data_IF_497493158405
#
_entry.id   IF_497493158405
#
_cell.length_a   1.000
_cell.length_b   1.000
_cell.length_c   1.000
_cell.angle_alpha   90.00
_cell.angle_beta   90.00
_cell.angle_gamma   90.00
#
_symmetry.space_group_name_H-M   'P 1'
#
loop_
_entity.id
_entity.type
_entity.pdbx_description
1 polymer ?
#
# COMPACT_ATOMS: atom_id res chain seq x y z
N UNK A 1 68.52 -47.88 20.65
CA UNK A 1 67.86 -47.15 21.17
C UNK A 1 66.56 -47.57 21.42
N UNK A 2 66.02 -48.44 22.49
CA UNK A 2 64.41 -49.25 22.12
C UNK A 2 63.68 -47.86 22.57
N UNK A 3 62.35 -48.37 21.67
CA UNK A 3 61.03 -47.48 21.90
C UNK A 3 60.25 -48.67 22.05
N UNK A 4 60.22 -48.84 23.21
CA UNK A 4 58.90 -50.01 23.89
C UNK A 4 57.44 -49.26 23.40
N UNK A 5 56.99 -49.67 22.72
CA UNK A 5 55.43 -49.47 23.13
C UNK A 5 55.26 -50.66 24.22
N UNK A 6 54.51 -49.87 25.28
CA UNK A 6 53.75 -50.23 26.21
C UNK A 6 52.43 -50.64 26.41
N UNK A 7 52.22 -51.96 26.62
CA UNK A 7 50.75 -52.21 26.47
C UNK A 7 49.82 -51.40 26.96
N UNK A 8 48.75 -51.18 25.92
CA UNK A 8 46.98 -50.63 27.03
C UNK A 8 46.95 -51.27 28.10
N UNK A 9 46.95 -50.54 28.72
CA UNK A 9 46.01 -50.94 30.44
C UNK A 9 44.45 -51.44 30.34
N UNK A 10 44.40 -52.42 30.96
CA UNK A 10 42.79 -52.86 30.74
C UNK A 10 41.75 -51.68 31.42
N UNK A 11 42.12 -51.29 32.32
CA UNK A 11 40.94 -50.25 33.05
C UNK A 11 41.00 -49.07 31.90
N UNK A 12 41.93 -48.42 31.46
CA UNK A 12 42.13 -47.35 30.90
C UNK A 12 40.88 -47.49 29.23
N UNK A 13 41.29 -49.04 29.10
CA UNK A 13 39.88 -49.84 27.66
C UNK A 13 38.80 -49.62 28.18
N UNK A 14 38.42 -49.66 29.60
CA UNK A 14 37.26 -49.45 30.25
C UNK A 14 36.90 -48.54 30.52
N UNK A 15 37.68 -47.36 31.15
CA UNK A 15 36.92 -45.92 31.28
C UNK A 15 36.88 -45.19 30.02
N UNK A 16 37.84 -45.57 28.99
CA UNK A 16 37.95 -44.84 27.85
C UNK A 16 36.34 -45.50 26.84
N UNK A 17 35.87 -46.70 27.22
CA UNK A 17 34.45 -47.38 26.54
C UNK A 17 33.15 -46.51 27.29
N UNK A 18 33.34 -46.31 28.57
CA UNK A 18 32.12 -45.92 29.27
C UNK A 18 32.02 -44.34 29.09
N UNK A 19 33.30 -44.35 28.58
CA UNK A 19 33.51 -42.23 28.51
C UNK A 19 32.68 -42.43 26.76
N UNK A 20 33.24 -43.06 26.39
CA UNK A 20 32.70 -43.61 25.02
C UNK A 20 31.33 -43.56 24.59
N UNK A 21 30.59 -44.47 25.82
CA UNK A 21 28.91 -44.38 25.94
C UNK A 21 28.34 -43.41 26.23
N UNK A 22 29.14 -42.09 27.65
CA UNK A 22 28.38 -41.34 27.69
C UNK A 22 28.37 -40.03 26.62
N UNK A 23 29.62 -40.31 25.58
CA UNK A 23 29.99 -39.55 24.84
C UNK A 23 28.34 -39.42 23.81
N UNK A 24 28.54 -40.73 23.12
CA UNK A 24 27.22 -41.04 22.53
C UNK A 24 25.89 -40.68 23.07
N UNK A 25 25.89 -41.01 24.16
CA UNK A 25 24.21 -40.39 24.37
C UNK A 25 24.24 -39.22 24.75
N UNK A 26 25.07 -37.95 25.37
CA UNK A 26 25.43 -36.92 25.37
C UNK A 26 24.88 -36.35 23.82
N UNK A 27 25.41 -37.09 22.96
CA UNK A 27 25.15 -36.91 21.31
C UNK A 27 23.44 -36.87 21.10
N UNK A 28 22.95 -37.92 21.80
CA UNK A 28 21.72 -38.06 21.02
C UNK A 28 20.55 -36.81 21.90
N UNK A 29 21.08 -36.81 23.05
CA UNK A 29 20.54 -35.64 23.50
C UNK A 29 20.36 -34.50 22.73
N UNK A 30 21.84 -34.22 22.65
CA UNK A 30 21.73 -32.98 21.75
C UNK A 30 21.01 -32.75 20.09
N UNK A 31 21.17 -34.04 19.93
CA UNK A 31 20.18 -33.88 18.41
C UNK A 31 18.71 -34.12 18.45
N UNK A 32 18.24 -34.79 19.92
CA UNK A 32 16.70 -34.71 20.06
C UNK A 32 16.33 -33.09 20.80
N UNK A 33 17.31 -32.62 21.81
CA UNK A 33 17.36 -31.19 22.25
C UNK A 33 17.07 -30.01 20.76
N UNK A 34 18.02 -30.37 19.79
CA UNK A 34 17.54 -29.32 18.81
C UNK A 34 16.40 -29.65 18.01
N UNK A 35 16.13 -30.72 17.63
CA UNK A 35 14.65 -30.71 16.97
C UNK A 35 13.67 -30.35 17.94
N UNK A 36 14.04 -30.71 19.10
CA UNK A 36 12.56 -30.29 20.17
C UNK A 36 12.77 -28.55 20.23
N UNK A 37 13.69 -28.05 19.62
CA UNK A 37 13.80 -26.35 19.46
C UNK A 37 13.61 -26.30 18.65
N UNK A 38 13.41 -26.28 17.53
CA UNK A 38 13.08 -26.35 16.11
C UNK A 38 11.66 -26.47 15.90
N UNK A 39 11.38 -27.80 16.52
CA UNK A 39 9.42 -27.37 16.61
C UNK A 39 8.84 -26.83 17.57
N UNK A 40 9.49 -26.38 18.44
CA UNK A 40 9.07 -24.64 19.39
C UNK A 40 8.74 -24.14 18.48
N UNK A 41 10.06 -23.71 17.78
CA UNK A 41 9.90 -22.32 17.03
C UNK A 41 8.88 -22.32 15.63
N UNK A 42 8.78 -23.26 15.25
CA UNK A 42 7.44 -23.95 14.37
C UNK A 42 6.17 -23.69 15.13
N UNK A 43 6.07 -23.95 16.44
CA UNK A 43 4.68 -23.73 16.78
C UNK A 43 4.67 -22.85 17.54
N UNK A 44 5.17 -22.07 17.67
CA UNK A 44 5.40 -20.57 18.22
C UNK A 44 5.00 -19.82 16.74
N UNK A 45 5.41 -19.73 15.75
CA UNK A 45 5.07 -19.33 14.49
C UNK A 45 3.64 -19.20 14.81
N UNK A 46 3.38 -20.92 14.64
CA UNK A 46 1.87 -20.88 14.22
C UNK A 46 0.93 -20.54 15.41
N UNK A 47 1.39 -20.19 16.53
CA UNK A 47 0.81 -19.92 17.64
C UNK A 47 0.73 -18.23 17.55
N UNK A 48 1.36 -17.76 17.02
CA UNK A 48 1.44 -16.08 16.87
C UNK A 48 0.57 -15.84 15.94
N UNK A 49 0.55 -16.18 14.56
CA UNK A 49 -0.28 -16.65 13.47
C UNK A 49 -1.56 -16.92 13.62
N UNK A 50 -1.88 -18.09 14.89
CA UNK A 50 -3.50 -17.93 15.28
C UNK A 50 -4.02 -16.90 16.30
N UNK A 51 -2.82 -16.78 16.93
CA UNK A 51 -3.27 -15.09 17.91
C UNK A 51 -3.64 -13.91 17.12
N UNK A 52 -2.52 -13.93 16.25
CA UNK A 52 -3.53 -12.63 15.42
C UNK A 52 -4.62 -12.95 14.53
N UNK A 53 -5.00 -13.66 14.24
CA UNK A 53 -6.47 -14.04 13.42
C UNK A 53 -7.58 -14.25 13.81
N UNK A 54 -7.07 -14.56 15.63
CA UNK A 54 -8.56 -14.23 16.90
C UNK A 54 -8.16 -12.91 17.64
N UNK A 55 -7.51 -12.54 17.21
CA UNK A 55 -7.38 -11.12 17.32
C UNK A 55 -8.28 -10.05 16.59
N UNK A 56 -7.83 -10.42 14.91
CA UNK A 56 -9.00 -10.16 13.88
C UNK A 56 -10.03 -9.82 13.53
N UNK A 57 -10.52 -11.64 14.00
CA UNK A 57 -11.85 -11.60 14.22
C UNK A 57 -12.81 -11.06 15.26
N UNK A 58 -12.04 -10.65 16.75
CA UNK A 58 -12.85 -9.85 17.49
C UNK A 58 -12.94 -7.85 16.97
N UNK A 59 -12.70 -7.66 15.81
CA UNK A 59 -12.46 -6.22 15.35
C UNK A 59 -13.74 -6.34 14.94
N UNK A 60 -14.69 -5.46 15.43
CA UNK A 60 -16.34 -4.81 14.69
C UNK A 60 -15.83 -3.75 13.63
N UNK A 61 -16.49 -4.12 12.72
CA UNK A 61 -17.03 -3.33 11.64
C UNK A 61 -17.16 -1.82 11.79
N UNK A 62 -16.76 -0.89 11.02
CA UNK A 62 -17.00 0.36 10.88
C UNK A 62 -18.00 1.23 9.79
N UNK A 63 -19.21 1.98 10.35
CA UNK A 63 -19.65 2.21 9.00
C UNK A 63 -19.49 3.86 8.32
N UNK A 64 -19.23 3.52 7.18
CA UNK A 64 -18.64 4.76 6.19
C UNK A 64 -19.34 5.77 5.82
N UNK A 65 -19.65 7.03 6.29
CA UNK A 65 -19.94 8.27 6.24
C UNK A 65 -19.54 9.06 5.36
N UNK A 66 -20.43 10.22 5.62
CA UNK A 66 -19.78 11.42 4.76
C UNK A 66 -19.89 12.66 5.69
N UNK A 67 -19.37 13.87 5.99
CA UNK A 67 -19.48 15.07 7.07
C UNK A 67 -20.55 15.59 6.20
N UNK A 68 -21.64 16.47 6.22
CA UNK A 68 -22.51 17.36 5.84
C UNK A 68 -21.88 18.74 6.62
N UNK A 69 -21.95 18.66 7.76
CA UNK A 69 -22.11 20.02 8.07
C UNK A 69 -21.46 19.85 9.50
N UNK A 70 -20.71 20.73 10.18
CA UNK A 70 -20.43 20.57 11.99
C UNK A 70 -21.42 21.53 12.29
N UNK A 71 -22.17 21.24 13.62
CA UNK A 71 -23.04 21.54 14.00
C UNK A 71 -22.38 22.22 15.47
N UNK A 72 -22.00 21.70 16.07
CA UNK A 72 -20.92 22.55 17.47
C UNK A 72 -19.64 22.04 17.51
N UNK A 73 -18.45 22.06 18.21
CA UNK A 73 -17.41 21.53 18.46
C UNK A 73 -17.67 20.41 18.72
N UNK A 74 -18.38 19.71 19.52
CA UNK A 74 -18.26 17.90 19.47
C UNK A 74 -19.53 17.48 18.81
N UNK A 75 -20.70 18.17 17.59
CA UNK A 75 -21.37 16.92 17.11
C UNK A 75 -21.21 17.42 16.03
N UNK A 76 -21.27 17.02 15.22
CA UNK A 76 -21.49 16.88 13.66
C UNK A 76 -22.87 15.89 12.60
N UNK A 77 -23.05 16.30 11.70
CA UNK A 77 -23.78 15.85 11.08
C UNK A 77 -23.42 15.41 9.83
N UNK A 78 -23.38 13.97 10.25
CA UNK A 78 -22.98 12.88 9.15
C UNK A 78 -24.08 11.86 8.21
N UNK A 79 -23.55 11.68 6.67
CA UNK A 79 -24.75 10.71 6.25
C UNK A 79 -23.61 9.33 6.25
N UNK A 80 -24.68 8.48 6.77
CA UNK A 80 -24.47 7.19 6.73
C UNK A 80 -24.33 6.36 5.17
N UNK A 81 -23.66 5.65 4.70
CA UNK A 81 -23.23 5.26 3.18
C UNK A 81 -25.07 4.72 2.97
N UNK A 82 -25.63 4.14 4.39
CA UNK A 82 -27.21 3.72 3.74
C UNK A 82 -28.07 4.68 3.58
N UNK A 83 -27.67 6.03 3.58
CA UNK A 83 -28.34 6.77 3.52
C UNK A 83 -29.00 7.65 4.25
N UNK A 84 -29.49 7.54 5.55
CA UNK A 84 -30.07 8.44 6.79
C UNK A 84 -28.99 9.36 7.12
N UNK A 85 -29.40 10.43 7.93
CA UNK A 85 -28.26 11.59 8.28
C UNK A 85 -28.45 11.22 9.82
N UNK A 86 -27.40 11.30 10.59
CA UNK A 86 -26.99 11.07 12.15
C UNK A 86 -26.58 12.07 12.40
N UNK A 87 -27.00 12.66 13.78
CA UNK A 87 -25.94 14.10 14.53
C UNK A 87 -25.63 13.04 15.49
N UNK A 88 -24.30 13.13 14.81
CA UNK A 88 -23.23 12.30 15.70
C UNK A 88 -22.00 12.91 16.76
N UNK A 89 -21.44 12.38 17.42
CA UNK A 89 -20.19 12.96 18.40
C UNK A 89 -18.88 12.59 17.91
N UNK A 90 -17.94 13.29 18.05
CA UNK A 90 -16.74 13.05 17.28
C UNK A 90 -15.67 12.66 18.38
N UNK A 91 -14.89 11.76 18.51
CA UNK A 91 -14.53 11.43 19.41
C UNK A 91 -12.48 12.52 19.48
N UNK A 92 -12.34 12.83 20.45
CA UNK A 92 -11.19 13.94 20.96
C UNK A 92 -10.50 13.65 20.53
N UNK A 93 -10.01 12.56 20.43
CA UNK A 93 -8.72 12.19 19.72
C UNK A 93 -8.28 12.59 17.94
N UNK A 94 -9.78 12.58 17.14
CA UNK A 94 -9.36 13.23 15.81
C UNK A 94 -9.63 14.89 15.45
N UNK A 95 -8.75 15.06 14.80
CA UNK A 95 -8.37 16.61 14.35
C UNK A 95 -9.87 16.82 14.15
N UNK A 96 -10.42 18.27 14.93
CA UNK A 96 -11.66 18.53 14.11
C UNK A 96 -11.38 19.51 13.20
N UNK A 97 -10.70 20.18 13.04
CA UNK A 97 -10.08 21.20 12.08
C UNK A 97 -10.25 20.35 10.52
N UNK A 98 -9.84 19.42 10.74
CA UNK A 98 -9.50 18.34 8.81
C UNK A 98 -11.11 18.18 8.54
N UNK A 99 -12.38 17.63 9.72
CA UNK A 99 -13.40 17.23 9.68
C UNK A 99 -14.36 18.42 8.66
N UNK A 100 -14.02 18.67 7.66
CA UNK A 100 -14.96 19.62 6.89
C UNK A 100 -15.91 18.95 6.06
N UNK A 101 -16.79 19.59 5.50
CA UNK A 101 -17.81 19.31 4.71
C UNK A 101 -17.69 18.58 3.42
N UNK A 102 -18.25 17.33 3.22
CA UNK A 102 -17.88 16.47 2.48
C UNK A 102 -16.32 15.33 2.26
N UNK A 103 -15.58 15.31 3.98
CA UNK A 103 -14.89 14.30 4.45
C UNK A 103 -15.69 13.04 4.88
N UNK A 104 -14.71 11.76 4.14
CA UNK A 104 -15.43 11.07 4.20
C UNK A 104 -14.83 10.63 6.00
N UNK A 105 -15.41 9.52 6.78
CA UNK A 105 -15.54 9.68 7.77
C UNK A 105 -15.92 8.24 8.07
N UNK A 106 -14.98 7.30 9.39
CA UNK A 106 -15.69 6.55 9.90
C UNK A 106 -16.42 6.09 11.28
N UNK A 107 -17.03 5.73 11.30
CA UNK A 107 -18.30 5.27 12.23
C UNK A 107 -18.51 4.49 13.01
N UNK A 108 -18.65 4.49 14.75
CA UNK A 108 -18.25 3.31 15.31
C UNK A 108 -20.15 2.35 15.17
N UNK A 109 -20.47 1.19 14.65
CA UNK A 109 -21.76 0.68 14.06
C UNK A 109 -22.75 0.57 15.41
N UNK A 110 -21.69 1.02 16.32
CA UNK A 110 -23.56 1.09 18.24
C UNK A 110 -23.65 1.71 18.41
N UNK A 111 -22.37 3.35 18.34
CA UNK A 111 -22.51 4.34 19.37
C UNK A 111 -22.63 5.82 18.00
N UNK A 112 -22.48 5.02 16.78
CA UNK A 112 -22.35 6.53 16.03
C UNK A 112 -21.81 7.30 16.11
N UNK A 113 -20.61 6.84 16.58
CA UNK A 113 -19.25 7.99 16.95
C UNK A 113 -18.33 8.19 15.82
N UNK A 114 -17.73 9.44 15.17
CA UNK A 114 -16.46 9.79 14.55
C UNK A 114 -15.42 8.62 15.06
N UNK A 115 -14.85 7.81 14.61
CA UNK A 115 -13.85 7.14 15.27
C UNK A 115 -12.29 7.65 14.25
N UNK A 116 -12.63 8.23 13.20
CA UNK A 116 -11.43 8.09 12.38
C UNK A 116 -11.69 8.51 11.14
N UNK A 117 -10.88 9.47 10.27
CA UNK A 117 -11.06 10.25 9.35
C UNK A 117 -10.68 9.26 8.16
N UNK A 118 -11.59 9.09 6.91
CA UNK A 118 -10.76 8.15 6.02
C UNK A 118 -10.37 8.99 4.65
N UNK A 119 -9.34 8.58 3.57
CA UNK A 119 -8.91 9.30 2.64
C UNK A 119 -10.18 9.10 2.09
N UNK A 120 -10.66 9.71 0.44
CA UNK A 120 -11.45 9.87 -0.30
C UNK A 120 -11.14 8.77 -1.13
N UNK A 121 -12.55 8.59 -1.01
CA UNK A 121 -12.36 7.40 -1.93
C UNK A 121 -12.41 7.19 -3.43
N UNK A 122 -11.59 6.81 -4.41
CA UNK A 122 -11.54 6.83 -5.63
C UNK A 122 -12.02 5.50 -6.41
N UNK A 123 -13.51 5.22 -7.50
CA UNK A 123 -14.00 4.45 -7.70
C UNK A 123 -12.91 3.06 -8.47
N UNK A 124 -12.97 1.78 -7.77
CA UNK A 124 -12.06 1.18 -8.49
C UNK A 124 -11.87 0.72 -10.20
N UNK A 125 -12.87 1.34 -10.99
CA UNK A 125 -12.99 1.44 -11.89
C UNK A 125 -11.72 2.46 -12.58
N UNK A 126 -12.00 3.77 -11.75
CA UNK A 126 -11.08 5.52 -11.58
C UNK A 126 -9.96 4.38 -11.46
N UNK A 127 -9.43 3.97 -10.42
CA UNK A 127 -8.22 3.52 -10.56
C UNK A 127 -7.32 2.16 -11.20
N UNK A 128 -8.11 1.48 -11.67
CA UNK A 128 -7.85 1.18 -12.45
C UNK A 128 -7.40 1.14 -14.25
N UNK A 129 -8.49 2.57 -14.49
CA UNK A 129 -8.14 3.20 -15.78
C UNK A 129 -6.40 4.34 -15.47
N UNK A 130 -5.88 4.29 -13.92
CA UNK A 130 -4.81 5.11 -13.87
C UNK A 130 -3.71 4.31 -14.04
N UNK A 131 -4.05 3.40 -13.38
CA UNK A 131 -2.87 1.81 -13.51
C UNK A 131 -2.25 1.86 -15.15
N UNK A 132 -3.96 1.75 -15.86
CA UNK A 132 -3.62 1.19 -17.15
C UNK A 132 -2.15 2.39 -17.70
N UNK A 133 -0.42 1.41 -18.22
CA UNK A 133 0.30 2.29 -18.49
C UNK A 133 -0.41 2.85 -20.07
N UNK A 134 0.05 3.87 -20.42
CA UNK A 134 0.10 4.47 -21.75
C UNK A 134 0.29 3.64 -22.83
N UNK A 135 1.68 2.49 -22.19
CA UNK A 135 2.44 2.31 -23.59
C UNK A 135 3.29 2.85 -23.84
N UNK A 136 4.91 2.51 -24.05
CA UNK A 136 6.32 2.91 -24.45
C UNK A 136 5.62 3.79 -25.71
N UNK A 137 4.98 4.94 -26.02
CA UNK A 137 5.03 5.49 -27.68
C UNK A 137 5.55 6.58 -27.52
N UNK A 138 6.57 7.13 -28.30
CA UNK A 138 6.83 8.70 -28.38
C UNK A 138 6.28 9.22 -29.38
N UNK A 139 6.53 10.54 -29.24
CA UNK A 139 6.02 11.68 -30.12
C UNK A 139 6.76 11.06 -31.49
N UNK A 140 7.97 10.30 -31.65
CA UNK A 140 8.89 10.28 -33.52
C UNK A 140 7.93 9.03 -33.73
N UNK A 141 7.12 8.21 -33.02
CA UNK A 141 6.13 7.36 -33.77
C UNK A 141 4.92 7.61 -34.60
N UNK A 142 4.89 8.92 -34.44
CA UNK A 142 3.79 9.36 -35.37
C UNK A 142 4.07 10.22 -36.20
N UNK A 143 3.66 10.19 -37.52
CA UNK A 143 3.62 10.50 -38.38
C UNK A 143 3.40 11.64 -39.09
N UNK A 144 3.45 12.95 -39.46
CA UNK A 144 2.02 14.03 -40.47
C UNK A 144 1.41 14.33 -39.35
N UNK A 145 1.59 14.68 -37.61
CA UNK A 145 0.78 15.85 -37.05
C UNK A 145 1.16 17.28 -36.41
N UNK A 146 2.95 16.91 -37.02
CA UNK A 146 3.90 17.90 -36.30
C UNK A 146 3.91 19.25 -35.98
N UNK A 147 2.16 19.94 -36.68
CA UNK A 147 2.12 20.92 -35.71
C UNK A 147 0.45 21.00 -34.78
N UNK A 148 0.15 19.80 -35.21
CA UNK A 148 -0.92 19.23 -33.61
C UNK A 148 -0.02 19.00 -31.79
N UNK A 149 0.83 18.17 -32.57
CA UNK A 149 1.68 17.79 -31.35
C UNK A 149 2.42 18.83 -31.06
N UNK A 150 2.39 19.77 -31.66
CA UNK A 150 3.59 20.73 -30.94
C UNK A 150 2.25 21.96 -30.35
N UNK A 151 1.43 21.84 -30.52
CA UNK A 151 -0.07 23.35 -30.25
C UNK A 151 -0.65 22.53 -28.88
N UNK A 152 -0.39 21.24 -29.17
CA UNK A 152 -0.81 20.00 -27.80
C UNK A 152 0.32 20.26 -26.70
N UNK A 153 1.61 20.32 -26.65
CA UNK A 153 2.42 20.34 -26.06
C UNK A 153 2.74 22.00 -25.40
N UNK A 154 2.61 22.93 -26.50
CA UNK A 154 2.39 24.45 -25.99
C UNK A 154 1.06 24.56 -24.94
N UNK A 155 0.23 23.74 -24.85
CA UNK A 155 -1.24 23.75 -24.42
C UNK A 155 -1.18 23.26 -22.77
N UNK A 156 -0.26 21.74 -22.92
CA UNK A 156 -0.68 21.20 -21.93
C UNK A 156 0.96 20.85 -21.44
N UNK A 157 2.25 20.94 -21.72
CA UNK A 157 3.34 20.83 -21.46
C UNK A 157 3.78 22.58 -20.78
N UNK A 158 3.49 23.55 -21.42
CA UNK A 158 3.93 25.21 -20.90
C UNK A 158 3.72 25.17 -19.41
N UNK A 159 2.31 25.35 -19.22
CA UNK A 159 1.59 25.13 -17.78
C UNK A 159 2.26 25.02 -17.12
N UNK A 160 2.41 23.41 -17.25
CA UNK A 160 2.82 22.18 -16.35
C UNK A 160 3.79 22.51 -15.40
N UNK A 161 5.27 22.94 -16.88
CA UNK A 161 6.65 23.25 -16.35
C UNK A 161 6.75 24.55 -15.80
N UNK A 162 6.18 25.59 -15.97
CA UNK A 162 6.17 27.14 -16.02
C UNK A 162 4.85 27.97 -16.11
N UNK A 163 4.36 27.88 -15.13
CA UNK A 163 3.30 28.72 -14.60
C UNK A 163 3.86 30.13 -14.43
N UNK A 164 3.95 30.48 -13.89
CA UNK A 164 4.99 31.92 -13.76
C UNK A 164 5.20 32.56 -15.14
N UNK A 165 5.67 32.50 -16.59
CA UNK A 165 4.94 32.30 -17.53
C UNK A 165 3.74 33.33 -17.53
N UNK A 166 2.83 32.61 -17.33
CA UNK A 166 1.21 32.84 -17.32
C UNK A 166 0.61 33.65 -16.28
N UNK A 167 1.52 34.14 -15.07
CA UNK A 167 0.90 34.97 -13.79
C UNK A 167 1.57 36.22 -14.61
N UNK A 168 2.89 36.18 -14.87
CA UNK A 168 3.89 37.71 -15.35
C UNK A 168 2.44 38.16 -16.85
N UNK A 169 2.40 37.42 -17.09
CA UNK A 169 1.48 37.82 -18.39
C UNK A 169 -0.22 38.34 -18.26
N UNK A 170 -0.50 37.49 -17.28
CA UNK A 170 -1.69 37.82 -16.57
C UNK A 170 -3.10 37.06 -17.58
N UNK A 171 -2.50 35.93 -18.05
CA UNK A 171 -3.78 35.22 -19.03
C UNK A 171 -3.91 33.82 -17.99
N UNK A 172 -4.78 33.32 -18.04
CA UNK A 172 -5.08 31.97 -17.48
C UNK A 172 -4.88 31.04 -18.47
N UNK A 173 -4.15 29.97 -18.03
CA UNK A 173 -3.96 28.44 -18.59
C UNK A 173 -5.13 27.53 -19.06
N UNK A 174 -4.87 27.51 -20.55
CA UNK A 174 -6.12 26.66 -20.77
C UNK A 174 -6.53 25.50 -19.88
N UNK A 175 -7.53 24.95 -19.81
CA UNK A 175 -8.22 23.73 -18.38
C UNK A 175 -8.00 22.39 -19.02
N UNK A 176 -8.43 22.25 -20.40
CA UNK A 176 -8.56 21.23 -21.26
C UNK A 176 -8.56 20.90 -22.79
N UNK A 177 -8.27 19.92 -23.51
CA UNK A 177 -8.27 19.91 -25.12
C UNK A 177 -9.34 19.17 -25.44
N UNK A 178 -9.88 19.62 -26.29
CA UNK A 178 -10.63 18.45 -27.50
C UNK A 178 -10.10 18.15 -28.99
N UNK A 179 -9.41 16.90 -28.63
CA UNK A 179 -9.34 16.20 -30.38
C UNK A 179 -10.30 15.94 -30.83
N UNK A 180 -10.86 16.47 -32.03
CA UNK A 180 -11.96 15.96 -32.63
C UNK A 180 -11.65 15.53 -34.31
N UNK A 181 -12.05 15.38 -34.99
CA UNK A 181 -11.96 14.48 -36.41
C UNK A 181 -12.62 13.71 -36.68
N UNK A 182 -12.14 12.83 -37.90
CA UNK A 182 -12.78 11.76 -38.66
C UNK A 182 -12.06 10.41 -37.84
N UNK A 183 -12.76 9.10 -37.59
CA UNK A 183 -12.13 7.67 -36.86
C UNK A 183 -10.49 7.47 -37.69
N UNK A 184 -9.58 6.90 -36.69
CA UNK A 184 -8.51 6.50 -37.63
C UNK A 184 -8.09 7.67 -37.96
N UNK A 185 -7.71 8.50 -37.32
CA UNK A 185 -6.70 9.93 -37.11
C UNK A 185 -5.81 10.32 -36.30
N UNK A 186 -5.51 8.60 -35.52
CA UNK A 186 -4.66 8.83 -34.64
C UNK A 186 -4.51 9.40 -33.04
N UNK A 187 -5.81 10.35 -32.68
CA UNK A 187 -6.49 11.12 -31.71
C UNK A 187 -6.25 10.44 -30.59
N UNK A 188 -6.53 8.77 -30.08
CA UNK A 188 -5.94 8.19 -29.06
C UNK A 188 -4.63 7.84 -28.78
N UNK A 189 -3.94 7.68 -29.98
CA UNK A 189 -2.52 7.17 -30.33
C UNK A 189 -1.75 8.91 -29.60
N UNK A 190 -1.80 10.06 -29.77
CA UNK A 190 -1.29 11.41 -29.35
C UNK A 190 -1.79 11.31 -28.25
N UNK A 191 -3.01 11.23 -27.90
CA UNK A 191 -2.75 11.37 -26.26
C UNK A 191 -2.27 10.72 -25.31
N UNK A 192 -2.01 9.23 -25.58
CA UNK A 192 -1.30 7.84 -25.59
C UNK A 192 0.57 8.52 -25.50
N UNK A 193 1.14 9.44 -26.54
CA UNK A 193 1.75 9.54 -27.03
C UNK A 193 2.37 10.83 -25.68
N UNK A 194 1.35 11.72 -25.55
CA UNK A 194 1.38 12.71 -24.70
C UNK A 194 1.60 12.29 -23.30
N UNK A 195 0.61 11.48 -22.64
CA UNK A 195 0.52 10.60 -21.13
C UNK A 195 1.85 10.29 -21.24
N UNK A 196 2.89 9.08 -21.99
CA UNK A 196 4.15 8.73 -22.33
C UNK A 196 5.34 9.76 -21.97
N UNK A 197 5.39 10.99 -22.65
CA UNK A 197 5.86 12.26 -22.29
C UNK A 197 6.22 12.76 -21.14
N UNK A 198 4.79 12.82 -20.90
CA UNK A 198 4.88 13.62 -19.52
C UNK A 198 4.79 12.65 -18.57
N UNK A 199 4.67 11.57 -17.89
CA UNK A 199 4.95 10.86 -17.45
C UNK A 199 3.34 11.09 -16.28
N UNK A 200 2.77 11.21 -17.05
CA UNK A 200 1.22 11.77 -15.98
C UNK A 200 0.55 10.31 -16.16
N UNK A 201 -0.45 10.13 -15.06
CA UNK A 201 -1.41 9.88 -14.88
C UNK A 201 -2.28 9.59 -16.37
N UNK A 202 -2.76 8.62 -16.92
CA UNK A 202 -3.26 8.50 -18.30
C UNK A 202 -5.01 7.48 -18.12
N UNK A 203 -5.53 8.13 -18.12
CA UNK A 203 -7.36 8.04 -17.17
C UNK A 203 -8.09 7.60 -18.81
N UNK A 204 -8.17 6.41 -18.84
CA UNK A 204 -8.99 5.87 -20.09
C UNK A 204 -10.29 5.75 -20.32
#
# INVERSE_FOLDING_TARGET
>A
MEGTMEGVDPERELALEEYKKSLLESREWEAKLKDLRLGIKDLQREFDTTEDNIKALQSVGQIIGEVLKQLDEERFIVKASSGPRYVVGCRSKVDKAKLKQGTRVALDMTTLTIMRMLPREVDPLVYNMSLEDPGQISFAGIGGLNDQIRELREVIELPLKNPELFLRVGIKPPKGVLLYGPPGTGKTLLARAVASSLETNFLK
#
